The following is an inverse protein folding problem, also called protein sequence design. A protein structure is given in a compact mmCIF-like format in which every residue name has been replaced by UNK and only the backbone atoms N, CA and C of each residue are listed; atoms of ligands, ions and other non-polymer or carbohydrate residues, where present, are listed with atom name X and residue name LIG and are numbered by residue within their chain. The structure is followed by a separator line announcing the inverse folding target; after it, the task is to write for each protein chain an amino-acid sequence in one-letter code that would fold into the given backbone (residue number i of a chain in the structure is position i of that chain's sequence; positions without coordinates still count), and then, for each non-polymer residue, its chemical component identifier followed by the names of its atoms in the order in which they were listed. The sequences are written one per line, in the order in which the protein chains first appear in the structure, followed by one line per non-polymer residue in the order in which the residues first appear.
data_IF_364797557856
#
_entry.id   IF_364797557856
#
_cell.length_a   1.000
_cell.length_b   1.000
_cell.length_c   1.000
_cell.angle_alpha   90.00
_cell.angle_beta   90.00
_cell.angle_gamma   90.00
#
_symmetry.space_group_name_H-M   'P 1'
#
loop_
_entity.id
_entity.type
_entity.pdbx_description
1 polymer ?
#
# COMPACT_ATOMS: atom_id res chain seq x y z
N UNK A 1 17.06 8.54 18.93
CA UNK A 1 16.12 7.21 18.62
C UNK A 1 15.44 7.75 17.48
N UNK A 2 15.04 7.00 16.24
CA UNK A 2 14.02 7.50 15.27
C UNK A 2 12.65 7.10 16.32
N UNK A 3 11.86 8.39 16.03
CA UNK A 3 10.68 8.52 16.30
C UNK A 3 9.46 7.78 15.35
N UNK A 4 8.87 6.96 16.02
CA UNK A 4 7.65 5.64 15.15
C UNK A 4 6.79 6.38 15.74
N UNK A 5 6.60 7.66 14.58
CA UNK A 5 5.69 8.44 14.83
C UNK A 5 3.85 7.31 14.76
N UNK A 6 3.64 7.21 13.52
CA UNK A 6 2.03 6.12 12.84
C UNK A 6 2.13 5.01 13.87
N UNK A 7 3.41 4.64 14.53
CA UNK A 7 3.02 3.38 15.69
C UNK A 7 2.54 3.78 17.07
N UNK A 8 3.10 5.00 17.43
CA UNK A 8 2.48 5.89 18.57
C UNK A 8 1.08 6.20 18.69
N UNK A 9 1.09 6.88 17.54
CA UNK A 9 -0.57 6.87 17.15
C UNK A 9 -1.65 5.96 17.40
N UNK A 10 -1.51 4.91 16.32
CA UNK A 10 -2.21 3.58 16.34
C UNK A 10 -2.29 2.75 17.97
N UNK A 11 -1.09 2.79 18.46
CA UNK A 11 -0.80 2.20 19.33
C UNK A 11 -2.07 3.11 20.65
N UNK A 12 -2.13 4.18 20.77
CA UNK A 12 -3.01 4.65 21.75
C UNK A 12 -4.45 4.56 21.26
N UNK A 13 -4.79 3.76 19.95
CA UNK A 13 -5.97 3.31 19.48
C UNK A 13 -6.57 1.87 20.13
N UNK A 14 -7.30 1.77 21.13
CA UNK A 14 -7.84 0.46 21.56
C UNK A 14 -8.42 -0.23 20.09
N UNK A 15 -8.04 -1.85 19.96
CA UNK A 15 -8.19 -2.77 18.91
C UNK A 15 -9.71 -2.71 19.18
N UNK A 16 -10.55 -2.59 20.35
CA UNK A 16 -11.65 -2.92 20.76
C UNK A 16 -12.54 -1.87 20.67
N UNK A 17 -12.20 -0.56 20.09
CA UNK A 17 -12.83 0.83 19.64
C UNK A 17 -13.06 0.90 18.47
N UNK A 18 -12.87 -0.22 17.50
CA UNK A 18 -12.77 -0.33 15.84
C UNK A 18 -14.02 -1.15 15.41
N UNK A 19 -15.03 -0.32 14.79
CA UNK A 19 -16.59 -1.52 14.47
C UNK A 19 -16.43 -2.50 13.90
N UNK A 20 -17.36 -3.47 14.22
CA UNK A 20 -17.08 -4.87 14.57
C UNK A 20 -17.22 -5.81 13.25
N UNK A 21 -17.45 -4.81 12.01
CA UNK A 21 -16.67 -5.41 10.51
C UNK A 21 -14.72 -5.16 10.74
N UNK A 22 -14.35 -4.37 11.70
CA UNK A 22 -12.84 -4.37 11.31
C UNK A 22 -12.07 -5.16 12.11
N UNK A 23 -12.96 -6.04 12.98
CA UNK A 23 -12.61 -6.78 14.49
C UNK A 23 -12.56 -7.98 14.11
N UNK A 24 -13.71 -8.62 13.24
CA UNK A 24 -13.76 -10.13 12.51
C UNK A 24 -12.81 -10.39 11.89
N UNK A 25 -11.59 -10.08 11.61
CA UNK A 25 -10.35 -10.97 11.44
C UNK A 25 -9.60 -11.96 11.82
N UNK A 26 -9.46 -13.35 10.82
CA UNK A 26 -8.55 -14.15 11.50
C UNK A 26 -7.09 -13.77 11.26
N UNK A 27 -6.40 -13.16 12.57
CA UNK A 27 -5.14 -13.03 12.67
C UNK A 27 -4.10 -13.74 12.78
N UNK A 28 -4.46 -15.15 12.90
CA UNK A 28 -3.99 -16.41 13.25
C UNK A 28 -3.42 -17.20 12.16
N UNK A 29 -4.67 -17.67 11.63
CA UNK A 29 -4.28 -18.56 11.10
C UNK A 29 -4.13 -18.04 9.71
N UNK A 30 -3.02 -18.90 8.59
CA UNK A 30 -2.29 -18.22 7.33
C UNK A 30 -2.88 -19.60 6.27
N UNK A 31 -2.39 -21.07 7.01
CA UNK A 31 -2.24 -21.68 6.02
C UNK A 31 -3.05 -23.20 6.62
N UNK A 32 -2.68 -23.87 6.18
CA UNK A 32 -3.43 -25.44 6.94
C UNK A 32 -2.32 -25.44 7.78
N UNK A 33 -0.78 -25.46 7.59
CA UNK A 33 0.39 -25.32 8.78
C UNK A 33 1.08 -24.19 9.14
N UNK A 34 0.47 -23.19 8.40
CA UNK A 34 1.23 -22.10 9.21
C UNK A 34 0.24 -21.07 9.83
N UNK A 35 0.86 -20.58 11.22
CA UNK A 35 0.33 -18.99 11.43
C UNK A 35 0.98 -18.12 12.21
N UNK A 36 0.52 -17.34 12.17
CA UNK A 36 1.11 -15.62 12.06
C UNK A 36 2.13 -15.92 13.80
N UNK A 37 3.00 -15.42 14.08
CA UNK A 37 3.65 -14.84 14.90
C UNK A 37 3.51 -13.51 15.82
N UNK A 38 3.34 -13.77 17.36
CA UNK A 38 2.57 -12.35 17.67
C UNK A 38 2.78 -11.18 17.24
N UNK A 39 4.07 -10.83 17.38
CA UNK A 39 5.11 -9.60 16.10
C UNK A 39 3.85 -9.53 15.14
N UNK A 40 3.53 -10.61 13.93
CA UNK A 40 2.69 -10.55 12.37
C UNK A 40 1.41 -9.63 13.21
N UNK A 41 0.80 -10.65 13.84
CA UNK A 41 -0.63 -10.31 14.27
C UNK A 41 -0.56 -8.74 14.77
N UNK A 42 0.36 -8.28 15.86
CA UNK A 42 0.40 -6.92 16.04
C UNK A 42 0.62 -5.83 15.30
N UNK A 43 1.53 -6.15 14.18
CA UNK A 43 1.59 -5.55 12.58
C UNK A 43 0.42 -5.74 12.09
N UNK A 44 -0.24 -6.57 11.91
CA UNK A 44 -1.73 -6.83 10.95
C UNK A 44 -2.36 -5.60 11.77
N UNK A 45 -2.68 -5.68 13.07
CA UNK A 45 -3.46 -4.91 13.78
C UNK A 45 -3.51 -2.92 13.31
N UNK A 46 -2.26 -3.33 14.27
CA UNK A 46 -1.55 -1.91 14.05
C UNK A 46 -1.79 -1.88 12.22
N UNK A 47 -1.60 -1.90 11.40
CA UNK A 47 -2.29 -1.52 10.02
C UNK A 47 -3.73 -1.30 9.87
N UNK A 48 -4.31 -2.25 10.54
CA UNK A 48 -6.45 -1.93 10.52
C UNK A 48 -6.28 -0.61 11.46
N UNK A 49 -6.01 -0.05 12.70
CA UNK A 49 -5.98 0.70 12.71
C UNK A 49 -5.84 1.62 12.23
N UNK A 50 -4.53 1.93 11.42
CA UNK A 50 -3.99 2.93 10.61
C UNK A 50 -4.94 3.38 9.33
N UNK A 51 -5.52 2.60 9.35
CA UNK A 51 -6.52 2.44 7.71
C UNK A 51 -7.71 3.04 8.43
N UNK A 52 -8.17 2.32 9.34
CA UNK A 52 -9.14 3.04 9.88
C UNK A 52 -9.15 4.39 10.87
N UNK A 53 -8.26 4.79 10.99
CA UNK A 53 -7.73 6.47 11.75
C UNK A 53 -7.89 7.37 10.03
N UNK A 54 -6.96 6.52 8.66
CA UNK A 54 -7.11 7.80 7.89
C UNK A 54 -8.37 7.60 7.19
N UNK A 55 -8.96 6.32 7.07
CA UNK A 55 -9.99 6.08 5.88
C UNK A 55 -11.43 6.87 6.63
N UNK A 56 -11.62 6.48 8.08
CA UNK A 56 -13.02 6.52 8.87
C UNK A 56 -12.40 7.77 9.58
N UNK A 57 -11.61 7.94 10.83
CA UNK A 57 -11.68 8.82 11.45
C UNK A 57 -11.24 10.30 11.15
N UNK A 58 -10.43 10.02 10.07
CA UNK A 58 -9.73 11.66 8.95
C UNK A 58 -10.36 11.91 7.84
N UNK A 59 -10.83 10.68 7.62
CA UNK A 59 -12.11 10.67 6.80
C UNK A 59 -11.44 10.67 5.07
N UNK A 60 -10.50 10.33 4.73
CA UNK A 60 -9.12 10.21 3.88
C UNK A 60 -8.71 11.76 3.75
N UNK A 61 -8.89 12.67 4.28
CA UNK A 61 -7.84 13.49 4.77
C UNK A 61 -6.76 13.85 5.31
N UNK A 62 -5.47 13.72 4.28
CA UNK A 62 -4.05 14.03 4.11
C UNK A 62 -3.99 15.06 5.29
N UNK A 63 -4.64 16.17 5.35
CA UNK A 63 -4.20 17.43 5.98
C UNK A 63 -4.44 17.12 7.78
N UNK A 64 -5.50 16.10 7.72
CA UNK A 64 -6.14 16.37 9.05
C UNK A 64 -5.42 15.11 9.57
N UNK A 65 -5.09 13.88 9.13
CA UNK A 65 -3.73 13.27 9.80
C UNK A 65 -2.37 13.74 9.79
N UNK A 66 -2.25 14.74 8.80
CA UNK A 66 -0.90 15.09 8.98
C UNK A 66 -1.01 16.21 10.71
N UNK A 67 -1.74 16.50 10.59
CA UNK A 67 -2.55 17.58 12.33
C UNK A 67 -2.05 16.37 13.09
N UNK A 68 -2.48 15.39 13.04
CA UNK A 68 -2.40 14.14 14.08
C UNK A 68 -0.75 13.61 14.44
N UNK A 69 -0.06 14.14 13.22
CA UNK A 69 1.19 13.50 13.91
C UNK A 69 2.03 14.73 14.13
N UNK A 70 1.61 15.96 13.97
CA UNK A 70 2.25 16.93 14.52
C UNK A 70 1.93 16.96 16.47
N UNK A 71 0.35 16.71 16.25
CA UNK A 71 -0.19 16.58 17.75
C UNK A 71 0.67 15.78 18.72
N UNK A 72 1.46 14.63 18.00
CA UNK A 72 2.56 13.49 18.56
C UNK A 72 3.60 13.91 18.29
N UNK A 73 3.91 15.09 18.46
CA UNK A 73 5.67 15.45 18.55
C UNK A 73 6.36 15.70 16.94
N UNK A 74 5.36 15.30 15.92
CA UNK A 74 6.49 15.56 14.37
C UNK A 74 6.47 16.77 14.85
N UNK A 75 7.88 17.25 14.47
CA UNK A 75 8.07 19.23 14.62
C UNK A 75 9.10 18.84 13.34
N UNK A 76 9.37 18.28 12.44
CA UNK A 76 10.49 18.81 11.58
C UNK A 76 9.83 18.72 10.37
N UNK A 77 10.56 19.47 9.51
CA UNK A 77 9.75 19.74 8.35
C UNK A 77 10.35 18.90 7.41
N UNK A 78 9.25 18.40 6.91
CA UNK A 78 9.49 16.93 5.63
C UNK A 78 9.05 17.69 3.96
N UNK A 79 8.61 18.87 3.87
CA UNK A 79 8.11 19.18 2.52
C UNK A 79 9.12 19.37 1.87
N UNK A 80 8.82 18.34 0.57
CA UNK A 80 9.36 18.31 -0.79
C UNK A 80 9.94 19.56 -1.52
N UNK A 81 11.17 19.68 -1.50
CA UNK A 81 11.92 20.84 -2.29
C UNK A 81 12.35 20.90 -3.40
N UNK A 82 11.48 21.26 -4.52
CA UNK A 82 11.38 21.01 -6.18
C UNK A 82 12.96 21.70 -6.76
N UNK A 83 13.77 22.31 -6.11
CA UNK A 83 14.97 22.43 -6.34
C UNK A 83 16.10 21.49 -6.10
N UNK A 84 15.48 20.79 -4.75
CA UNK A 84 16.90 20.16 -4.65
C UNK A 84 16.30 18.43 -5.62
N UNK A 85 15.39 18.41 -6.08
CA UNK A 85 14.81 16.91 -6.49
C UNK A 85 13.90 17.14 -7.71
N UNK A 86 14.92 17.69 -8.68
CA UNK A 86 14.82 17.90 -10.19
C UNK A 86 13.72 16.88 -10.82
N UNK A 87 14.44 15.76 -10.62
CA UNK A 87 13.93 14.60 -11.41
C UNK A 87 12.62 13.79 -11.74
N UNK A 88 12.60 13.67 -10.11
CA UNK A 88 10.72 12.97 -9.57
C UNK A 88 9.82 14.37 -9.49
N UNK A 89 10.16 15.51 -8.99
CA UNK A 89 10.05 17.13 -9.17
C UNK A 89 8.65 16.70 -10.88
N UNK A 90 9.17 16.54 -11.75
CA UNK A 90 8.50 16.55 -13.10
C UNK A 90 7.12 15.91 -12.90
N UNK A 91 6.82 14.53 -12.61
CA UNK A 91 5.91 13.81 -12.18
C UNK A 91 4.51 14.55 -10.83
N UNK A 92 5.00 14.90 -9.95
CA UNK A 92 4.53 16.00 -9.18
C UNK A 92 3.75 16.72 -9.95
N UNK A 93 4.14 17.39 -10.27
CA UNK A 93 3.72 18.89 -11.40
C UNK A 93 2.84 18.35 -12.11
N UNK A 94 2.60 17.18 -12.99
CA UNK A 94 1.56 16.69 -13.32
C UNK A 94 0.61 16.71 -13.02
N UNK A 95 0.18 16.62 -11.49
CA UNK A 95 -1.34 17.00 -10.40
C UNK A 95 -0.81 17.67 -9.90
N UNK A 96 -1.41 19.14 -10.02
CA UNK A 96 -1.14 20.32 -9.08
C UNK A 96 -2.45 20.48 -8.65
N UNK A 97 -3.50 19.79 -8.63
CA UNK A 97 -4.20 19.72 -7.43
C UNK A 97 -4.53 18.68 -5.83
N UNK A 98 -3.25 17.55 -6.32
CA UNK A 98 -3.33 16.35 -5.39
C UNK A 98 -1.95 17.21 -4.74
N UNK A 99 -0.96 17.87 -5.54
CA UNK A 99 0.46 18.35 -5.33
C UNK A 99 0.23 19.56 -5.18
N UNK A 100 -0.60 20.56 -4.29
CA UNK A 100 0.07 21.92 -4.74
C UNK A 100 0.80 22.76 -4.57
N UNK A 101 1.90 23.01 -5.52
CA UNK A 101 3.55 24.13 -5.09
C UNK A 101 2.92 25.15 -4.66
N UNK A 102 3.64 25.33 -3.14
CA UNK A 102 3.48 26.72 -2.52
C UNK A 102 5.41 27.19 -2.53
N UNK A 103 6.08 28.41 -2.77
CA UNK A 103 7.20 28.50 -2.92
C UNK A 103 8.46 27.80 -2.86
N UNK A 104 7.94 26.73 -4.41
CA UNK A 104 8.47 25.71 -4.86
C UNK A 104 8.54 24.89 -4.08
N UNK A 105 7.69 24.49 -2.76
CA UNK A 105 7.61 23.56 -2.18
C UNK A 105 6.58 22.29 -2.46
N UNK A 106 6.37 21.11 -1.99
CA UNK A 106 4.77 20.63 -1.91
C UNK A 106 5.16 20.18 -0.54
N UNK A 107 4.10 20.35 0.56
CA UNK A 107 4.11 20.01 1.90
C UNK A 107 3.89 18.21 1.92
N UNK A 108 4.55 18.81 3.23
CA UNK A 108 4.79 16.31 3.13
C UNK A 108 3.49 16.10 3.65
N UNK A 109 2.03 17.08 4.14
CA UNK A 109 0.87 16.53 4.51
C UNK A 109 -0.01 15.31 3.20
N UNK A 110 1.05 15.84 1.75
CA UNK A 110 0.63 15.32 0.58
C UNK A 110 0.65 13.89 0.59
N UNK A 111 1.91 13.47 1.13
CA UNK A 111 2.73 12.14 1.16
C UNK A 111 2.23 11.15 2.10
N UNK A 112 1.56 11.52 3.14
CA UNK A 112 1.59 11.27 4.79
C UNK A 112 0.59 9.55 4.80
N UNK A 113 0.30 9.54 3.77
CA UNK A 113 -1.07 8.20 4.28
C UNK A 113 -0.49 7.02 3.52
N UNK A 114 0.56 7.01 3.77
CA UNK A 114 1.79 5.49 4.20
C UNK A 114 2.01 4.83 5.15
N UNK A 115 2.35 3.26 5.49
CA UNK A 115 2.34 2.74 6.65
C UNK A 115 3.81 1.82 6.18
N UNK A 116 4.68 1.61 7.07
CA UNK A 116 6.04 0.91 6.76
C UNK A 116 6.35 -0.40 7.64
N UNK A 117 6.58 -1.17 7.47
CA UNK A 117 6.71 -1.94 8.36
C UNK A 117 8.50 -2.85 8.25
N UNK A 118 8.78 -2.10 9.31
CA UNK A 118 9.90 -2.57 9.73
C UNK A 118 10.23 -3.81 10.68
N UNK A 119 11.04 -4.76 9.75
CA UNK A 119 10.93 -6.05 10.92
C UNK A 119 12.57 -6.95 9.97
N UNK A 120 13.18 -7.95 10.26
CA UNK A 120 14.00 -8.19 10.16
C UNK A 120 14.11 -9.28 8.64
N UNK A 121 15.29 -9.42 8.36
CA UNK A 121 14.66 -10.54 7.27
C UNK A 121 14.54 -11.94 7.10
N UNK A 122 13.71 -12.72 6.39
CA UNK A 122 13.27 -13.85 6.84
C UNK A 122 12.05 -14.02 8.12
N UNK A 123 11.32 -12.48 8.62
CA UNK A 123 10.32 -13.05 9.70
C UNK A 123 9.23 -12.61 9.21
N UNK A 124 8.87 -13.54 7.61
CA UNK A 124 7.68 -13.56 7.36
C UNK A 124 7.00 -12.93 6.47
N UNK A 125 7.74 -11.38 6.38
CA UNK A 125 6.76 -10.15 5.95
C UNK A 125 5.83 -10.86 4.76
N UNK A 126 6.15 -10.91 3.96
CA UNK A 126 5.48 -12.02 2.90
C UNK A 126 3.64 -12.56 3.24
N UNK A 127 3.66 -12.84 4.49
CA UNK A 127 2.55 -13.89 5.32
C UNK A 127 1.44 -12.26 5.89
N UNK A 128 2.37 -11.46 6.31
CA UNK A 128 1.60 -10.33 6.39
C UNK A 128 0.93 -9.39 5.46
N UNK A 129 1.60 -9.34 3.96
CA UNK A 129 1.43 -8.93 3.11
C UNK A 129 0.23 -9.35 2.39
N UNK A 130 0.29 -10.71 2.34
CA UNK A 130 -1.15 -11.78 1.87
C UNK A 130 -2.16 -11.26 2.79
N UNK A 131 -1.93 -11.45 4.41
CA UNK A 131 -3.17 -10.84 5.33
C UNK A 131 -3.60 -9.54 4.85
N UNK A 132 -2.95 -8.32 4.72
CA UNK A 132 -3.44 -7.20 4.56
C UNK A 132 -3.62 -7.30 2.99
N UNK A 133 -3.68 -7.38 2.42
CA UNK A 133 -4.65 -7.95 0.48
C UNK A 133 -6.46 -8.55 1.43
N UNK A 134 -6.26 -9.82 1.90
CA UNK A 134 -7.29 -9.96 2.47
C UNK A 134 -8.12 -9.37 2.97
N UNK A 135 -7.92 -8.53 4.02
CA UNK A 135 -7.92 -7.42 4.80
C UNK A 135 -8.80 -6.31 3.92
N UNK A 136 -7.85 -5.81 3.50
CA UNK A 136 -8.00 -4.25 2.20
C UNK A 136 -9.56 -5.12 1.00
N UNK A 137 -9.05 -6.07 0.57
CA UNK A 137 -10.07 -7.07 0.09
C UNK A 137 -11.82 -7.34 0.53
N UNK A 138 -11.47 -7.47 1.54
CA UNK A 138 -12.73 -7.68 2.50
C UNK A 138 -13.43 -6.10 2.65
N UNK A 139 -12.90 -5.59 3.49
CA UNK A 139 -13.23 -3.73 3.73
C UNK A 139 -13.83 -3.17 2.37
N UNK A 140 -13.15 -3.56 1.42
CA UNK A 140 -13.75 -2.70 -0.23
C UNK A 140 -14.74 -3.29 -0.39
N UNK A 141 -14.99 -4.50 -0.68
CA UNK A 141 -16.37 -5.43 -0.85
C UNK A 141 -17.34 -5.23 0.16
N UNK A 142 -16.98 -4.82 1.68
CA UNK A 142 -18.07 -4.28 2.29
C UNK A 142 -18.30 -2.93 2.39
N UNK A 143 -18.08 -2.15 1.86
CA UNK A 143 -17.94 -0.88 0.77
C UNK A 143 -17.63 -0.18 2.71
N UNK A 144 -16.44 -0.56 3.36
CA UNK A 144 -15.89 -0.13 4.60
C UNK A 144 -14.62 0.97 4.12
N UNK A 145 -13.54 0.42 2.92
CA UNK A 145 -12.31 1.55 2.40
C UNK A 145 -13.55 1.43 1.26
N UNK A 146 -12.44 2.68 -0.08
CA UNK A 146 -12.75 3.47 -1.12
C UNK A 146 -12.48 2.23 -2.07
N UNK A 147 -13.51 2.00 -2.92
CA UNK A 147 -13.15 1.29 -4.29
C UNK A 147 -11.73 1.35 -4.67
N UNK A 148 -11.10 0.44 -5.04
CA UNK A 148 -9.31 0.84 -5.47
C UNK A 148 -9.07 -0.72 -5.68
N UNK A 149 -7.96 -0.58 -6.96
CA UNK A 149 -7.06 -2.07 -7.05
C UNK A 149 -5.87 -1.88 -6.09
N UNK A 150 -5.75 -3.51 -6.51
CA UNK A 150 -4.41 -3.47 -5.27
C UNK A 150 -3.39 -3.81 -5.90
N UNK A 151 -1.89 -3.24 -5.92
CA UNK A 151 -1.06 -3.44 -6.65
C UNK A 151 0.28 -3.71 -5.84
N UNK A 152 0.92 -5.24 -6.16
CA UNK A 152 2.39 -5.83 -5.05
C UNK A 152 3.29 -5.41 -6.31
N UNK A 153 4.16 -4.86 -5.42
CA UNK A 153 5.68 -4.67 -6.31
C UNK A 153 6.90 -4.94 -5.92
N UNK A 154 7.12 -6.12 -6.44
CA UNK A 154 9.01 -6.12 -5.74
C UNK A 154 9.88 -5.60 -6.45
N UNK A 155 11.17 -6.10 -6.27
CA UNK A 155 12.40 -5.53 -7.41
C UNK A 155 13.04 -6.32 -7.70
N UNK A 156 12.78 -7.94 -7.22
CA UNK A 156 13.37 -9.04 -8.03
C UNK A 156 12.16 -10.39 -8.39
N UNK A 157 12.61 -10.93 -9.15
CA UNK A 157 11.60 -12.38 -9.87
C UNK A 157 11.71 -13.29 -8.33
N UNK A 158 12.52 -13.63 -7.50
CA UNK A 158 12.54 -14.52 -6.87
C UNK A 158 11.63 -14.00 -5.63
N UNK A 159 11.86 -12.76 -5.12
CA UNK A 159 10.54 -12.28 -4.34
C UNK A 159 8.70 -12.06 -4.31
N UNK A 160 9.09 -11.85 -6.61
CA UNK A 160 7.43 -11.83 -6.74
C UNK A 160 6.72 -13.82 -6.82
N UNK A 161 8.28 -14.25 -6.98
CA UNK A 161 8.12 -15.93 -6.68
C UNK A 161 7.20 -16.16 -5.41
N UNK A 162 8.18 -16.21 -4.32
CA UNK A 162 7.57 -15.97 -3.37
C UNK A 162 6.50 -15.57 -2.91
N UNK A 163 6.24 -14.74 -3.30
CA UNK A 163 4.82 -13.63 -3.55
C UNK A 163 3.97 -14.35 -3.78
N UNK A 164 3.97 -15.39 -4.74
CA UNK A 164 2.88 -16.10 -5.50
C UNK A 164 2.55 -17.63 -5.30
N UNK A 165 3.39 -18.06 -4.29
CA UNK A 165 3.63 -19.45 -3.65
C UNK A 165 2.94 -18.88 -1.87
N UNK A 166 3.22 -17.62 -1.77
CA UNK A 166 2.57 -17.32 -0.60
C UNK A 166 1.11 -17.59 -0.74
N UNK A 167 0.41 -16.70 -1.79
CA UNK A 167 -1.03 -16.35 -2.26
C UNK A 167 -1.39 -17.48 -2.50
N UNK A 168 -0.97 -18.88 -3.19
CA UNK A 168 -1.10 -20.31 -3.30
C UNK A 168 -1.64 -20.92 -2.40
N UNK A 169 -0.48 -20.96 -1.39
CA UNK A 169 -0.54 -21.54 -0.25
C UNK A 169 -1.79 -20.96 0.98
N UNK A 170 -2.21 -19.63 0.56
CA UNK A 170 -3.26 -18.87 1.59
C UNK A 170 -4.61 -19.20 0.81
N UNK A 171 -4.78 -19.76 -0.62
CA UNK A 171 -6.08 -19.76 -1.66
C UNK A 171 -6.31 -21.14 -1.45
N UNK A 172 -5.17 -22.17 -1.05
CA UNK A 172 -5.65 -23.36 -1.14
C UNK A 172 -6.02 -23.93 0.20
N UNK A 173 -6.24 -22.70 1.42
CA UNK A 173 -7.45 -23.21 2.24
C UNK A 173 -7.77 -22.52 2.77
N UNK A 174 -8.66 -21.28 1.93
CA UNK A 174 -9.24 -19.98 2.00
C UNK A 174 -10.48 -20.37 1.19
N UNK A 175 -11.68 -20.99 1.12
CA UNK A 175 -12.69 -21.31 0.77
C UNK A 175 -13.39 -19.87 0.62
N UNK A 176 -13.46 -19.16 1.40
CA UNK A 176 -14.74 -17.76 1.40
C UNK A 176 -13.85 -16.38 0.88
N UNK A 177 -12.45 -16.92 0.72
CA UNK A 177 -11.74 -15.41 -0.01
C UNK A 177 -10.56 -16.04 -1.00
N UNK A 178 -10.45 -15.78 -2.37
CA UNK A 178 -9.25 -15.77 -3.06
C UNK A 178 -8.64 -14.69 -3.59
N UNK A 179 -7.65 -14.79 -3.80
CA UNK A 179 -7.00 -13.77 -4.35
C UNK A 179 -6.50 -14.24 -5.61
N UNK A 180 -6.62 -13.64 -6.82
CA UNK A 180 -6.25 -13.73 -8.24
C UNK A 180 -5.25 -12.96 -8.59
N UNK A 181 -4.21 -13.13 -8.44
CA UNK A 181 -3.02 -13.22 -9.12
C UNK A 181 -2.76 -12.68 -10.69
N UNK A 182 -2.50 -10.79 -11.36
CA UNK A 182 -2.57 -10.59 -12.56
C UNK A 182 -1.21 -9.52 -12.55
N UNK A 183 -0.61 -9.90 -13.84
CA UNK A 183 0.53 -9.24 -14.35
C UNK A 183 -0.11 -8.12 -14.74
N UNK A 184 0.56 -7.11 -13.98
CA UNK A 184 0.43 -5.85 -14.12
C UNK A 184 0.05 -5.06 -16.14
N UNK A 185 0.91 -5.62 -17.19
CA UNK A 185 0.78 -5.85 -18.52
C UNK A 185 -0.68 -6.19 -18.88
N UNK A 186 -1.72 -6.83 -18.22
CA UNK A 186 -2.77 -7.51 -18.57
C UNK A 186 -4.31 -6.34 -17.99
N UNK A 187 -3.57 -5.19 -17.08
CA UNK A 187 -4.50 -4.35 -16.54
C UNK A 187 -5.39 -3.93 -17.49
N UNK A 188 -4.87 -3.58 -18.58
CA UNK A 188 -6.10 -3.17 -19.96
C UNK A 188 -7.35 -4.06 -19.99
N UNK A 189 -6.63 -5.55 -20.55
CA UNK A 189 -7.24 -6.39 -20.83
C UNK A 189 -8.34 -6.71 -19.87
N UNK A 190 -7.56 -7.18 -18.64
CA UNK A 190 -8.80 -7.46 -17.44
C UNK A 190 -9.83 -6.04 -16.82
N UNK A 191 -9.25 -4.85 -16.90
CA UNK A 191 -10.41 -4.20 -17.18
C UNK A 191 -11.54 -3.94 -18.25
N UNK A 192 -11.22 -4.30 -19.32
CA UNK A 192 -11.97 -4.10 -20.41
C UNK A 192 -12.50 -5.53 -20.55
N UNK A 193 -12.49 -6.57 -19.73
CA UNK A 193 -12.80 -7.87 -20.14
C UNK A 193 -14.05 -7.86 -19.10
N UNK A 194 -14.72 -6.81 -17.71
CA UNK A 194 -15.33 -6.40 -16.85
C UNK A 194 -16.00 -8.29 -16.46
N UNK A 195 -14.75 -8.47 -16.09
CA UNK A 195 -15.17 -10.12 -15.41
C UNK A 195 -15.35 -10.00 -14.24
N UNK A 196 -17.05 -10.27 -14.20
CA UNK A 196 -17.49 -10.22 -12.66
C UNK A 196 -17.08 -11.02 -12.06
N UNK A 197 -16.63 -11.24 -10.77
CA UNK A 197 -15.76 -12.35 -9.73
C UNK A 197 -16.72 -13.54 -9.88
N UNK A 198 -16.35 -14.61 -10.44
CA UNK A 198 -16.86 -15.56 -10.56
C UNK A 198 -17.35 -16.34 -9.28
N UNK A 199 -16.72 -15.84 -7.74
CA UNK A 199 -16.98 -15.95 -6.76
C UNK A 199 -17.55 -14.43 -6.03
N UNK A 200 -17.79 -14.65 -4.80
CA UNK A 200 -18.37 -14.02 -4.16
C UNK A 200 -17.58 -13.27 -3.60
N UNK A 201 -16.35 -13.46 -3.33
CA UNK A 201 -15.45 -13.08 -2.39
C UNK A 201 -14.13 -12.95 -3.22
N UNK A 202 -13.54 -12.85 -4.48
CA UNK A 202 -12.22 -12.82 -5.32
C UNK A 202 -11.96 -11.25 -5.19
N UNK A 203 -10.32 -11.42 -4.69
CA UNK A 203 -9.62 -10.13 -4.48
C UNK A 203 -8.56 -10.10 -5.80
N UNK A 204 -8.76 -9.00 -6.58
CA UNK A 204 -7.93 -9.06 -7.72
C UNK A 204 -6.73 -8.34 -7.47
N UNK A 205 -5.50 -8.58 -7.56
CA UNK A 205 -4.07 -8.27 -7.26
C UNK A 205 -3.51 -8.14 -8.64
N UNK A 206 -2.99 -7.34 -8.83
CA UNK A 206 -2.20 -6.78 -9.92
C UNK A 206 -0.22 -7.03 -9.30
N UNK A 207 0.16 -7.58 -9.92
CA UNK A 207 1.75 -7.76 -9.06
C UNK A 207 2.60 -7.26 -11.07
N UNK A 208 3.73 -6.35 -10.07
CA UNK A 208 4.94 -6.28 -11.22
C UNK A 208 6.43 -5.97 -10.54
N UNK A 209 7.30 -6.05 -11.85
CA UNK A 209 8.36 -5.75 -11.08
C UNK A 209 8.95 -4.29 -10.93
N UNK A 210 9.35 -4.12 -10.20
CA UNK A 210 9.49 -2.37 -9.75
C UNK A 210 10.63 -1.77 -10.49
N UNK A 211 11.62 -2.16 -11.03
CA UNK A 211 12.83 -2.42 -11.81
C UNK A 211 12.38 -2.04 -13.23
N UNK A 212 11.54 -2.68 -13.35
CA UNK A 212 10.80 -2.54 -14.69
C UNK A 212 9.98 -1.54 -14.74
N UNK A 213 9.14 -0.89 -13.92
CA UNK A 213 8.73 0.74 -14.26
C UNK A 213 9.89 1.61 -14.50
N UNK A 214 9.14 2.35 -15.91
CA UNK A 214 10.52 3.22 -16.14
C UNK A 214 9.40 4.06 -17.26
N UNK A 215 9.72 5.12 -17.54
CA UNK A 215 9.17 6.35 -18.46
C UNK A 215 9.64 6.45 -20.08
N UNK A 216 10.66 5.58 -19.77
CA UNK A 216 11.32 5.24 -20.74
C UNK A 216 10.69 3.87 -21.48
N UNK A 217 9.83 3.95 -22.97
CA UNK A 217 10.03 3.18 -23.26
C UNK A 217 10.87 2.29 -24.05
N UNK A 218 11.12 0.84 -23.54
CA UNK A 218 12.29 -0.38 -23.96
C UNK A 218 11.22 -1.73 -23.62
N UNK A 219 11.32 -2.63 -24.67
CA UNK A 219 10.38 -4.09 -24.60
C UNK A 219 9.64 -4.24 -23.07
N UNK A 220 10.48 -4.16 -22.72
CA UNK A 220 10.68 -4.94 -21.06
C UNK A 220 9.92 -3.78 -19.72
N UNK A 221 9.85 -2.51 -20.26
CA UNK A 221 9.73 -1.29 -19.37
C UNK A 221 7.79 -1.20 -19.75
N UNK A 222 7.41 -0.47 -18.89
CA UNK A 222 5.88 -0.31 -18.67
C UNK A 222 5.41 1.11 -18.33
N UNK A 223 4.74 1.55 -18.71
CA UNK A 223 4.83 3.55 -18.88
C UNK A 223 3.79 3.25 -18.08
N UNK A 224 4.11 4.11 -16.68
CA UNK A 224 3.25 3.80 -15.17
C UNK A 224 1.94 4.86 -15.90
N UNK A 225 1.85 5.34 -16.33
CA UNK A 225 0.75 6.78 -16.83
C UNK A 225 -0.55 5.90 -17.62
N UNK A 226 0.13 4.55 -18.18
CA UNK A 226 -1.30 4.15 -18.21
C UNK A 226 -1.87 3.12 -17.20
N UNK A 227 -1.46 3.02 -16.12
CA UNK A 227 -2.25 2.43 -15.11
C UNK A 227 -2.33 3.57 -13.97
N UNK A 228 -2.73 4.78 -14.48
CA UNK A 228 -3.03 5.56 -13.26
C UNK A 228 -3.83 5.29 -11.99
N UNK A 229 -5.05 4.78 -12.98
CA UNK A 229 -6.54 4.23 -12.70
C UNK A 229 -6.52 5.61 -11.34
N UNK A 230 -6.66 7.27 -11.94
CA UNK A 230 -7.39 7.88 -11.38
C UNK A 230 -6.56 8.04 -9.79
N UNK A 231 -5.49 7.62 -9.51
CA UNK A 231 -4.90 7.66 -8.15
C UNK A 231 -5.51 6.61 -7.12
N UNK A 232 -6.53 5.76 -7.69
CA UNK A 232 -6.95 4.59 -6.62
C UNK A 232 -6.06 3.57 -6.22
N UNK A 233 -5.15 3.11 -6.59
CA UNK A 233 -4.37 2.12 -6.06
C UNK A 233 -3.86 1.98 -4.21
N UNK A 234 -4.34 0.77 -3.82
CA UNK A 234 -3.74 0.06 -2.67
C UNK A 234 -2.19 -0.40 -3.17
N UNK A 235 -1.25 0.23 -2.74
CA UNK A 235 0.23 -0.29 -3.38
C UNK A 235 1.02 -0.47 -2.07
N UNK A 236 0.80 -1.68 -2.20
CA UNK A 236 1.60 -3.20 -1.44
C UNK A 236 3.63 -2.74 -1.96
N UNK A 237 4.38 -2.09 -1.57
CA UNK A 237 5.96 -2.47 -1.47
C UNK A 237 6.76 -3.45 -0.69
N UNK A 238 7.20 -4.72 -1.69
CA UNK A 238 8.00 -5.25 -0.83
C UNK A 238 9.91 -5.10 -1.19
N UNK A 239 10.30 -4.63 0.06
CA UNK A 239 11.65 -3.65 0.13
C UNK A 239 11.75 -2.82 -0.15
N UNK A 240 11.05 -1.89 0.26
CA UNK A 240 11.51 -0.69 -0.14
C UNK A 240 12.62 0.03 0.84
N UNK A 241 13.07 -0.33 1.02
CA UNK A 241 14.39 -0.33 1.59
C UNK A 241 15.85 -0.45 1.30
N UNK A 242 15.80 -0.24 -0.08
CA UNK A 242 17.71 -0.66 -0.18
C UNK A 242 17.79 1.20 -0.22
N UNK A 243 19.36 1.72 0.39
CA UNK A 243 19.43 2.91 -0.09
C UNK A 243 20.09 3.29 -0.80
N UNK A 244 19.96 2.95 -2.20
CA UNK A 244 20.43 3.78 -3.27
C UNK A 244 19.58 4.76 -3.79
N UNK A 245 20.00 5.81 -4.17
CA UNK A 245 19.97 7.25 -4.86
C UNK A 245 18.61 6.84 -5.94
N UNK A 246 18.82 5.88 -6.75
CA UNK A 246 17.79 5.31 -7.41
C UNK A 246 16.21 4.23 -7.13
N UNK A 247 16.76 4.68 -5.63
CA UNK A 247 15.57 3.91 -4.92
C UNK A 247 14.56 5.07 -4.35
N UNK A 248 14.99 6.09 -4.39
CA UNK A 248 14.58 7.42 -4.12
C UNK A 248 13.72 7.78 -5.10
N UNK A 249 14.33 7.65 -6.32
CA UNK A 249 13.56 8.13 -7.26
C UNK A 249 12.26 6.87 -7.15
N UNK A 250 12.12 5.81 -7.22
CA UNK A 250 11.44 4.41 -7.29
C UNK A 250 10.28 4.82 -6.61
N UNK A 251 10.40 4.70 -4.76
CA UNK A 251 9.37 5.38 -3.87
C UNK A 251 8.86 6.64 -4.29
N UNK A 252 9.37 7.54 -5.04
CA UNK A 252 8.65 8.46 -5.29
C UNK A 252 7.47 8.25 -6.34
N UNK A 253 8.01 7.88 -7.98
CA UNK A 253 7.03 6.81 -8.53
C UNK A 253 5.74 6.29 -8.19
N UNK A 254 5.58 6.08 -6.82
CA UNK A 254 4.63 5.49 -6.41
C UNK A 254 3.86 5.75 -5.41
N UNK A 255 4.06 6.97 -5.44
CA UNK A 255 3.55 8.42 -4.61
C UNK A 255 2.25 9.00 -5.46
N UNK A 256 2.40 8.51 -6.90
CA UNK A 256 1.49 9.02 -7.65
C UNK A 256 0.45 8.46 -8.13
N UNK A 257 0.25 7.08 -7.84
CA UNK A 257 -0.99 5.56 -8.15
C UNK A 257 -1.62 5.82 -6.66
N UNK A 258 -1.07 6.38 -5.36
CA UNK A 258 -2.23 6.32 -4.23
C UNK A 258 -2.10 7.79 -4.14
N UNK A 259 -2.46 8.45 -4.95
CA UNK A 259 -3.89 9.72 -4.44
C UNK A 259 -4.60 10.09 -3.63
N UNK A 260 -5.73 9.06 -4.07
CA UNK A 260 -6.64 9.04 -3.77
C UNK A 260 -7.00 7.76 -2.89
N UNK A 261 -6.07 6.43 -3.23
CA UNK A 261 -5.71 5.53 -2.56
C UNK A 261 -4.89 5.47 -0.89
N UNK A 262 -3.83 4.50 -0.24
CA UNK A 262 -3.29 4.17 0.41
C UNK A 262 -1.85 3.95 -0.28
#
# INVERSE_FOLDING_TARGET
MSKLYLQNIVEDISFENLPAKWQGFDFSRFSKDKTLFDFQKQGLQNALKGLWLYFKDKKADKKALFEQYKLNGLEENFDYNLNRERKAAKYLLEYPEDYPVVNNKISFAHFINRMSFWMATGSGKTLIIVKLIEFLGKLIAEKELPTGDILFLAHRDDLLEQFKNHVEEFNSFNFDTKINLKNLRDYESVKRENALPFAKNEITVFYYRSDLISDEHKEKIVNFRNYDNSGKWYILLDEAYNGDKADSKRKFSFSFPSRNGS
#
